data_IF_141451581400
#
_entry.id   IF_141451581400
#
_cell.length_a   1.000
_cell.length_b   1.000
_cell.length_c   1.000
_cell.angle_alpha   90.00
_cell.angle_beta   90.00
_cell.angle_gamma   90.00
#
_symmetry.space_group_name_H-M   'P 1'
#
loop_
_entity.id
_entity.type
_entity.pdbx_description
1 polymer ?
#
# COMPACT_ATOMS: atom_id res chain seq x y z
N UNK A 1 8.64 -13.18 4.66
CA UNK A 1 9.82 -12.41 5.27
C UNK A 1 8.55 -11.40 5.83
N UNK A 2 7.82 -10.57 6.01
CA UNK A 2 7.24 -9.31 6.67
C UNK A 2 6.90 -9.80 7.95
N UNK A 3 6.10 -10.87 8.34
CA UNK A 3 6.08 -11.39 9.76
C UNK A 3 7.27 -11.64 10.30
N UNK A 4 8.32 -12.49 9.57
CA UNK A 4 9.52 -12.51 10.62
C UNK A 4 10.19 -11.06 10.80
N UNK A 5 9.98 -10.03 10.51
CA UNK A 5 10.58 -8.77 10.75
C UNK A 5 9.55 -7.97 11.20
N UNK A 6 8.52 -8.98 12.31
CA UNK A 6 7.54 -7.87 12.91
C UNK A 6 6.35 -7.13 12.55
N UNK A 7 6.06 -6.99 11.10
CA UNK A 7 5.18 -5.64 10.88
C UNK A 7 3.62 -6.75 11.56
N UNK A 8 2.76 -5.30 11.96
CA UNK A 8 1.44 -5.61 12.91
C UNK A 8 0.59 -6.36 11.99
N UNK A 9 0.48 -6.01 10.72
CA UNK A 9 -0.33 -6.78 9.88
C UNK A 9 -0.19 -6.90 8.36
N UNK A 10 -0.27 -8.06 7.57
CA UNK A 10 -0.15 -8.00 5.87
C UNK A 10 -1.09 -8.33 5.32
N UNK A 11 -1.26 -7.07 4.48
CA UNK A 11 -2.36 -7.42 3.79
C UNK A 11 -1.89 -7.73 2.22
N UNK A 12 -3.04 -8.96 1.58
CA UNK A 12 -2.97 -9.35 0.76
C UNK A 12 -4.27 -9.06 -0.08
N UNK A 13 -4.04 -9.28 -1.55
CA UNK A 13 -5.58 -9.10 -2.57
C UNK A 13 -6.45 -10.58 -1.81
N UNK A 14 -7.37 -9.68 -2.18
CA UNK A 14 -8.56 -10.31 -2.14
C UNK A 14 -9.06 -11.74 -2.92
N UNK A 15 -10.70 -12.09 -3.10
CA UNK A 15 -11.02 -12.74 -3.75
C UNK A 15 -11.91 -12.10 -4.97
N UNK A 16 -10.89 -11.98 -6.12
CA UNK A 16 -12.06 -11.70 -7.41
C UNK A 16 -12.51 -12.52 -8.00
N UNK A 17 -12.41 -13.27 -8.36
CA UNK A 17 -13.09 -14.50 -9.67
C UNK A 17 -12.72 -15.92 -9.31
N UNK A 18 -11.39 -16.00 -8.83
CA UNK A 18 -11.13 -17.63 -9.10
C UNK A 18 -10.63 -18.24 -7.66
N UNK A 19 -10.52 -19.88 -8.20
CA UNK A 19 -10.59 -20.33 -6.94
C UNK A 19 -8.81 -20.45 -6.90
N UNK A 20 -8.17 -20.09 -7.59
CA UNK A 20 -6.69 -19.90 -7.09
C UNK A 20 -6.52 -18.53 -5.96
N UNK A 21 -7.33 -17.39 -6.18
CA UNK A 21 -7.20 -16.37 -5.24
C UNK A 21 -7.36 -17.07 -3.95
N UNK A 22 -8.79 -18.23 -3.55
CA UNK A 22 -8.72 -18.46 -2.46
C UNK A 22 -7.30 -19.33 -1.74
N UNK A 23 -6.82 -19.83 -2.90
CA UNK A 23 -5.55 -20.87 -2.53
C UNK A 23 -4.69 -20.12 -2.17
N UNK A 24 -4.29 -19.10 -2.68
CA UNK A 24 -3.49 -18.23 -2.21
C UNK A 24 -3.42 -17.82 -0.64
N UNK A 25 -4.61 -16.80 -0.26
CA UNK A 25 -5.10 -16.41 0.72
C UNK A 25 -4.68 -18.01 1.87
N UNK A 26 -5.44 -19.11 1.28
CA UNK A 26 -5.11 -20.44 2.61
C UNK A 26 -3.82 -20.31 2.63
N UNK A 27 -3.30 -20.59 1.52
CA UNK A 27 -1.76 -20.74 1.97
C UNK A 27 -0.95 -20.31 2.36
N UNK A 28 -1.08 -18.51 2.10
CA UNK A 28 -0.28 -17.56 2.86
C UNK A 28 -1.15 -17.56 4.83
N UNK A 29 -2.24 -17.60 4.99
CA UNK A 29 -2.76 -18.02 6.15
C UNK A 29 -2.62 -18.93 7.44
N UNK A 30 -1.73 -20.14 6.46
CA UNK A 30 -0.86 -21.24 7.13
C UNK A 30 0.71 -21.05 7.37
N UNK A 31 1.00 -19.70 6.10
CA UNK A 31 2.41 -19.34 6.75
C UNK A 31 2.77 -18.34 7.76
N UNK A 32 1.13 -17.21 7.96
CA UNK A 32 1.62 -16.09 9.23
C UNK A 32 1.40 -16.90 10.17
N UNK A 33 2.76 -16.42 11.50
CA UNK A 33 2.39 -16.59 12.47
C UNK A 33 2.43 -15.68 13.46
N UNK A 34 2.63 -14.56 13.31
CA UNK A 34 2.43 -13.38 14.30
C UNK A 34 1.79 -12.56 13.79
N UNK A 35 1.83 -12.14 12.47
CA UNK A 35 0.95 -10.42 12.01
C UNK A 35 -0.34 -11.02 11.80
N UNK A 36 -1.15 -10.17 11.75
CA UNK A 36 -2.73 -10.48 11.63
C UNK A 36 -2.66 -10.37 9.79
N UNK A 37 -3.19 -11.50 9.40
CA UNK A 37 -3.77 -11.50 7.75
C UNK A 37 -4.73 -10.67 7.41
N UNK A 38 -4.74 -9.46 6.41
CA UNK A 38 -5.67 -8.06 6.45
C UNK A 38 -5.73 -8.73 5.22
N UNK A 39 -7.22 -9.29 4.66
CA UNK A 39 -7.96 -9.40 3.50
C UNK A 39 -8.65 -8.61 3.36
N UNK A 40 -9.14 -8.19 1.79
CA UNK A 40 -10.20 -7.63 1.31
C UNK A 40 -11.17 -8.06 1.20
N UNK A 41 -12.83 -7.76 1.36
CA UNK A 41 -13.85 -8.40 1.16
C UNK A 41 -14.61 -7.33 -0.33
N UNK A 42 -15.39 -8.05 -0.99
CA UNK A 42 -16.33 -7.54 -1.59
C UNK A 42 -17.53 -7.26 -0.63
N UNK A 43 -18.14 -6.29 -0.80
CA UNK A 43 -19.64 -5.92 0.21
C UNK A 43 -20.66 -6.94 -0.75
N UNK A 44 -20.40 -7.90 -0.71
CA UNK A 44 -21.21 -9.42 -0.75
C UNK A 44 -21.04 -10.22 0.01
N UNK A 45 -22.39 -10.72 0.53
CA UNK A 45 -22.03 -11.91 1.43
C UNK A 45 -21.23 -13.02 0.51
N UNK A 46 -21.52 -13.32 -0.35
CA UNK A 46 -21.16 -14.73 -0.82
C UNK A 46 -19.18 -14.74 -0.85
N UNK A 47 -19.04 -13.63 -1.09
CA UNK A 47 -17.40 -13.36 -1.14
C UNK A 47 -17.04 -12.88 0.07
N UNK A 48 -17.40 -12.67 0.74
CA UNK A 48 -17.20 -12.18 2.39
C UNK A 48 -17.07 -13.84 2.96
N UNK A 49 -17.62 -14.62 2.87
CA UNK A 49 -18.06 -15.63 3.45
C UNK A 49 -16.85 -16.71 2.42
N UNK A 50 -16.63 -16.24 1.04
CA UNK A 50 -15.44 -17.23 0.89
C UNK A 50 -14.07 -16.58 1.05
N UNK A 51 -13.92 -15.86 1.30
CA UNK A 51 -12.67 -14.92 2.18
C UNK A 51 -12.47 -15.32 2.90
N UNK A 52 -13.38 -15.14 4.03
CA UNK A 52 -13.21 -15.60 5.83
C UNK A 52 -13.09 -17.43 5.35
N UNK A 53 -13.47 -17.71 4.31
CA UNK A 53 -13.29 -19.36 4.46
C UNK A 53 -12.32 -20.15 3.88
N UNK A 54 -11.50 -19.14 3.21
CA UNK A 54 -9.76 -18.71 2.78
C UNK A 54 -8.78 -18.58 4.07
N UNK A 55 -9.16 -17.65 4.78
CA UNK A 55 -8.50 -17.14 5.73
C UNK A 55 -8.40 -17.01 7.23
N UNK A 56 -9.64 -17.80 7.41
CA UNK A 56 -10.06 -18.32 8.66
C UNK A 56 -8.56 -19.29 9.50
N UNK A 57 -7.86 -19.59 8.68
CA UNK A 57 -7.11 -21.13 8.95
C UNK A 57 -6.06 -19.63 9.43
N UNK A 58 -5.41 -18.85 9.11
CA UNK A 58 -4.44 -17.94 10.12
C UNK A 58 -4.86 -17.54 11.76
N UNK A 59 -3.54 -17.45 12.39
CA UNK A 59 -3.87 -17.01 14.06
C UNK A 59 -4.37 -15.96 14.10
N UNK A 60 -4.56 -14.52 13.76
CA UNK A 60 -5.43 -13.57 13.26
C UNK A 60 -5.94 -13.26 12.11
N UNK A 61 -7.07 -12.83 11.66
CA UNK A 61 -7.67 -12.50 10.97
C UNK A 61 -8.52 -11.21 10.40
N UNK A 62 -8.17 -9.92 10.03
CA UNK A 62 -8.71 -8.94 9.55
C UNK A 62 -9.32 -8.59 8.23
N UNK A 63 -10.56 -8.42 8.52
CA UNK A 63 -11.22 -8.44 7.33
C UNK A 63 -11.32 -7.21 6.80
N UNK A 64 -11.44 -6.51 5.49
CA UNK A 64 -11.45 -5.21 5.34
C UNK A 64 -12.72 -5.01 4.18
N UNK A 65 -13.36 -3.92 4.66
CA UNK A 65 -14.50 -3.39 3.85
C UNK A 65 -14.00 -2.33 3.35
N UNK A 66 -13.63 -2.21 2.12
CA UNK A 66 -13.56 -0.89 1.10
C UNK A 66 -14.46 -0.58 0.39
N UNK A 67 -14.29 0.94 0.60
CA UNK A 67 -15.09 1.75 0.13
C UNK A 67 -14.76 3.52 -0.51
N UNK A 68 -14.83 3.66 -1.40
CA UNK A 68 -14.74 4.64 -2.13
C UNK A 68 -15.15 5.88 -2.15
N UNK A 69 -14.99 7.03 -1.35
CA UNK A 69 -16.10 7.34 -0.61
C UNK A 69 -15.54 9.05 -1.38
N UNK A 70 -14.76 9.63 -2.44
CA UNK A 70 -15.18 10.59 -3.15
C UNK A 70 -16.24 10.91 -4.19
N UNK A 71 -16.51 11.75 -4.19
CA UNK A 71 -18.01 12.18 -5.82
C UNK A 71 -17.78 11.53 -6.68
N UNK A 72 -16.61 12.05 -7.09
CA UNK A 72 -16.14 11.28 -8.44
C UNK A 72 -15.75 9.82 -8.14
N UNK A 73 -15.42 9.27 -7.34
CA UNK A 73 -15.43 7.68 -7.13
C UNK A 73 -17.21 7.02 -6.82
N UNK A 74 -17.90 7.48 -6.09
CA UNK A 74 -19.19 7.14 -6.15
C UNK A 74 -19.92 7.31 -7.19
N UNK A 75 -19.80 8.11 -7.86
CA UNK A 75 -20.42 8.29 -9.29
C UNK A 75 -19.98 7.68 -10.85
N UNK A 76 -18.56 7.62 -10.62
CA UNK A 76 -17.64 6.53 -11.87
C UNK A 76 -17.68 5.44 -11.40
N UNK A 77 -16.88 5.34 -10.30
CA UNK A 77 -16.45 3.62 -10.01
C UNK A 77 -17.62 2.88 -9.40
N UNK A 78 -17.80 3.27 -8.21
CA UNK A 78 -19.41 2.75 -7.29
C UNK A 78 -20.44 2.35 -8.05
N UNK A 79 -20.95 3.78 -8.98
CA UNK A 79 -22.27 3.74 -9.19
C UNK A 79 -23.37 3.96 -8.45
N UNK A 80 -22.85 4.55 -7.33
CA UNK A 80 -23.93 4.65 -5.50
C UNK A 80 -24.16 5.96 -5.90
N UNK A 81 -25.05 5.95 -4.98
CA UNK A 81 -25.78 7.27 -4.32
C UNK A 81 -24.95 7.46 -2.70
N UNK A 82 -24.80 8.41 -2.34
CA UNK A 82 -23.83 8.42 -0.89
C UNK A 82 -24.62 7.64 0.15
N UNK A 83 -26.10 7.78 0.39
CA UNK A 83 -26.70 7.07 1.35
C UNK A 83 -27.21 5.33 0.90
N UNK A 84 -26.61 5.07 -0.39
CA UNK A 84 -27.17 3.84 0.26
C UNK A 84 -25.40 3.04 0.07
N UNK A 85 -24.26 4.12 -0.39
CA UNK A 85 -22.91 3.56 -0.20
C UNK A 85 -22.41 3.19 1.50
N UNK A 86 -23.56 4.31 2.49
CA UNK A 86 -22.96 4.41 3.83
C UNK A 86 -23.86 2.72 4.04
N UNK A 87 -25.25 2.94 3.52
CA UNK A 87 -25.97 1.80 4.30
C UNK A 87 -25.20 0.08 3.76
N UNK A 88 -24.70 0.39 2.56
CA UNK A 88 -24.28 -1.15 1.83
C UNK A 88 -22.57 -1.59 2.56
N UNK A 89 -22.28 -0.26 3.17
CA UNK A 89 -20.81 -0.83 3.79
C UNK A 89 -20.94 -0.90 5.67
N UNK A 90 -22.04 0.00 5.87
CA UNK A 90 -22.49 -0.80 7.36
C UNK A 90 -23.07 -2.30 7.44
N UNK A 91 -23.60 -2.53 6.36
CA UNK A 91 -24.37 -4.36 6.14
C UNK A 91 -22.57 -4.97 5.75
N UNK A 92 -22.05 -4.46 4.60
CA UNK A 92 -20.90 -5.57 4.90
C UNK A 92 -20.04 -5.68 6.12
N UNK A 93 -19.75 -4.60 6.92
CA UNK A 93 -19.47 -4.79 8.03
C UNK A 93 -19.88 -5.26 9.37
N UNK A 94 -21.10 -5.17 9.21
CA UNK A 94 -22.01 -6.16 10.42
C UNK A 94 -21.82 -7.34 9.98
N UNK A 95 -21.75 -8.12 8.60
CA UNK A 95 -21.33 -9.45 8.32
C UNK A 95 -20.14 -9.89 8.41
N UNK A 96 -19.34 -9.52 8.52
CA UNK A 96 -17.78 -9.04 8.71
C UNK A 96 -17.69 -9.52 10.16
N UNK A 97 -18.17 -8.98 11.29
CA UNK A 97 -18.23 -8.26 12.84
C UNK A 97 -18.76 -9.63 13.06
N UNK A 98 -19.95 -10.93 12.14
CA UNK A 98 -20.57 -12.18 12.97
C UNK A 98 -18.97 -13.08 13.05
N UNK A 99 -17.83 -12.63 12.05
CA UNK A 99 -17.25 -14.07 10.78
C UNK A 99 -16.05 -13.65 12.02
N UNK A 100 -15.36 -12.47 12.43
CA UNK A 100 -14.28 -11.90 13.07
C UNK A 100 -14.52 -10.44 13.89
N UNK A 101 -13.64 -10.50 15.12
CA UNK A 101 -13.67 -9.72 15.91
C UNK A 101 -13.02 -8.05 15.49
N UNK A 102 -11.65 -8.39 14.30
CA UNK A 102 -11.24 -7.49 13.60
C UNK A 102 -11.55 -7.24 12.08
N UNK A 103 -12.23 -6.16 12.70
CA UNK A 103 -13.03 -5.98 11.06
C UNK A 103 -12.38 -4.37 10.63
N UNK A 104 -11.61 -4.30 9.60
CA UNK A 104 -11.19 -2.91 9.09
C UNK A 104 -12.49 -2.21 7.97
N UNK A 105 -12.41 -0.51 7.98
CA UNK A 105 -13.20 0.18 7.07
C UNK A 105 -12.43 0.78 6.51
N UNK A 106 -12.28 0.81 5.41
CA UNK A 106 -10.92 1.58 4.42
C UNK A 106 -11.97 2.33 3.56
N UNK A 107 -11.64 3.63 4.39
CA UNK A 107 -12.21 5.41 3.29
C UNK A 107 -11.04 5.38 2.02
N UNK A 108 -11.66 4.65 0.52
CA UNK A 108 -10.68 5.30 -0.25
C UNK A 108 -10.88 6.49 -0.88
N UNK A 109 -9.81 7.47 -1.02
CA UNK A 109 -9.76 8.55 -1.55
C UNK A 109 -10.84 9.77 -0.57
N UNK A 110 -10.56 9.71 0.43
CA UNK A 110 -10.90 10.14 1.82
C UNK A 110 -10.34 11.75 1.60
N UNK A 111 -9.66 12.30 1.52
CA UNK A 111 -9.00 13.64 1.27
C UNK A 111 -9.88 14.08 0.31
N UNK A 112 -10.73 13.84 -0.41
CA UNK A 112 -11.13 14.45 -1.19
C UNK A 112 -12.84 14.15 -1.46
N UNK A 113 -13.10 14.04 -0.02
CA UNK A 113 -14.93 14.12 0.50
C UNK A 113 -15.32 15.05 1.00
N UNK A 114 -16.27 15.38 0.94
CA UNK A 114 -16.83 16.30 2.65
C UNK A 114 -16.33 15.73 3.76
N UNK A 115 -16.04 16.22 5.06
CA UNK A 115 -16.02 15.61 6.39
C UNK A 115 -17.28 15.12 7.07
N UNK A 116 -18.23 16.05 6.69
CA UNK A 116 -19.86 16.07 7.07
C UNK A 116 -20.64 14.23 6.49
N UNK A 117 -20.23 14.16 5.32
CA UNK A 117 -20.17 13.16 4.88
C UNK A 117 -19.39 11.74 4.75
N UNK A 118 -18.36 11.82 5.74
CA UNK A 118 -17.66 10.95 5.90
C UNK A 118 -17.32 10.17 7.19
N UNK A 119 -17.92 11.72 7.77
CA UNK A 119 -18.21 11.71 9.63
C UNK A 119 -19.26 10.76 9.55
N UNK A 120 -20.02 10.67 9.06
CA UNK A 120 -21.69 9.52 8.88
C UNK A 120 -21.73 8.60 8.74
N UNK A 121 -20.75 7.79 7.36
CA UNK A 121 -20.18 6.74 7.24
C UNK A 121 -19.26 6.28 8.09
N UNK A 122 -18.32 6.91 8.66
CA UNK A 122 -17.76 5.88 10.29
C UNK A 122 -18.47 5.65 10.80
N UNK A 123 -19.25 6.53 11.39
CA UNK A 123 -19.75 6.57 12.59
C UNK A 123 -20.96 5.21 12.14
N UNK A 124 -21.73 4.85 10.69
CA UNK A 124 -22.43 3.77 10.26
C UNK A 124 -21.71 2.61 10.91
N UNK A 125 -20.54 2.27 10.35
CA UNK A 125 -19.54 1.25 9.92
C UNK A 125 -18.59 1.60 11.81
N UNK A 126 -18.69 1.97 12.53
CA UNK A 126 -18.06 1.63 13.45
C UNK A 126 -19.55 1.16 14.56
N UNK A 127 -20.58 1.68 14.55
CA UNK A 127 -21.36 1.08 14.96
C UNK A 127 -22.14 -0.15 14.80
N UNK A 128 -21.49 -0.78 13.11
CA UNK A 128 -21.73 -1.61 12.88
C UNK A 128 -20.56 -2.94 12.84
N UNK A 129 -19.76 -2.56 13.98
CA UNK A 129 -18.21 -3.43 14.35
C UNK A 129 -17.52 -3.08 14.03
N UNK A 130 -16.76 -1.58 13.23
CA UNK A 130 -15.72 -1.70 12.37
C UNK A 130 -14.97 -1.41 13.82
N UNK A 131 -13.47 -1.98 13.73
CA UNK A 131 -12.94 -1.77 15.36
C UNK A 131 -11.06 -0.80 14.36
N UNK A 132 -11.21 -1.07 12.84
CA UNK A 132 -10.20 0.25 12.62
C UNK A 132 -10.97 0.52 11.75
N UNK A 133 -10.83 1.80 11.56
CA UNK A 133 -11.04 2.79 10.21
C UNK A 133 -9.90 3.21 9.83
N UNK A 134 -9.38 3.05 8.26
CA UNK A 134 -8.44 3.83 7.81
C UNK A 134 -8.73 4.44 6.47
N UNK A 135 -8.30 5.71 6.63
CA UNK A 135 -8.76 7.10 5.51
C UNK A 135 -7.42 7.04 4.48
N UNK A 136 -7.79 7.11 3.51
CA UNK A 136 -6.80 7.00 2.36
C UNK A 136 -6.62 8.70 1.62
N UNK A 137 -5.92 9.23 1.23
CA UNK A 137 -5.22 9.81 0.41
C UNK A 137 -5.07 9.15 -0.86
N UNK A 138 -5.48 8.80 -1.84
CA UNK A 138 -5.40 8.36 -2.67
C UNK A 138 -4.91 9.48 -3.74
N UNK A 139 -5.39 10.84 -3.66
CA UNK A 139 -4.81 11.66 -4.90
C UNK A 139 -2.81 11.76 -4.49
N UNK A 140 -2.49 11.42 -3.15
CA UNK A 140 -1.42 11.57 -3.54
C UNK A 140 -0.98 13.39 -3.09
N UNK A 141 -1.85 13.92 -3.36
CA UNK A 141 -1.93 15.98 -3.20
C UNK A 141 -1.55 16.92 -2.12
N UNK A 142 -1.66 15.87 -0.95
CA UNK A 142 -1.81 16.68 0.62
C UNK A 142 -0.44 17.18 1.03
N UNK A 143 -0.08 18.59 1.37
CA UNK A 143 1.14 18.61 2.00
C UNK A 143 0.90 18.05 3.72
N UNK A 144 1.70 17.81 4.34
CA UNK A 144 1.81 17.00 5.57
C UNK A 144 1.20 17.91 6.46
N UNK A 145 1.20 19.19 6.66
CA UNK A 145 0.40 20.16 7.36
C UNK A 145 -1.27 20.03 6.92
N UNK A 146 -1.78 19.75 5.83
CA UNK A 146 -2.69 19.62 5.22
C UNK A 146 -3.44 18.31 5.60
N UNK A 147 -2.47 17.51 5.60
CA UNK A 147 -3.28 16.04 5.78
C UNK A 147 -3.15 16.28 7.55
N UNK A 148 -2.27 16.59 8.19
CA UNK A 148 -2.62 16.76 9.64
C UNK A 148 -3.74 17.38 10.07
N UNK A 149 -4.40 18.18 9.56
CA UNK A 149 -5.19 19.29 9.79
C UNK A 149 -6.54 18.66 9.27
N UNK A 150 -6.47 17.46 8.21
CA UNK A 150 -7.88 16.93 7.63
C UNK A 150 -8.03 15.69 9.18
N UNK A 151 -7.06 15.24 9.07
CA UNK A 151 -7.18 14.14 10.38
C UNK A 151 -7.68 14.43 12.04
N UNK A 152 -6.82 16.19 12.23
CA UNK A 152 -7.63 16.33 13.24
C UNK A 152 -9.08 17.02 12.96
N UNK A 153 -9.20 17.85 12.09
CA UNK A 153 -10.89 18.21 11.50
C UNK A 153 -11.72 17.06 11.44
N UNK A 154 -11.80 15.61 11.14
CA UNK A 154 -12.06 14.43 10.95
C UNK A 154 -12.54 13.87 12.46
N UNK A 155 -11.42 13.86 13.18
CA UNK A 155 -11.47 13.00 14.46
C UNK A 155 -12.46 13.98 15.21
N UNK A 156 -12.98 15.69 15.21
CA UNK A 156 -13.46 16.35 15.94
C UNK A 156 -15.08 16.31 14.77
N UNK A 157 -14.94 15.62 13.52
CA UNK A 157 -16.30 15.27 13.54
C UNK A 157 -16.98 13.92 13.63
N UNK A 158 -16.00 13.20 13.95
CA UNK A 158 -16.30 11.77 14.28
C UNK A 158 -15.37 11.49 15.65
N UNK A 159 -16.17 11.35 16.72
CA UNK A 159 -15.49 11.54 17.80
C UNK A 159 -15.33 9.35 18.28
N UNK A 160 -16.07 8.79 17.76
CA UNK A 160 -15.79 7.47 17.85
C UNK A 160 -14.42 6.66 17.18
N UNK A 161 -13.52 8.02 16.39
CA UNK A 161 -12.44 7.35 16.18
C UNK A 161 -11.13 7.16 17.18
N UNK A 162 -12.10 7.95 18.50
CA UNK A 162 -11.04 7.71 19.74
C UNK A 162 -10.72 6.44 20.51
N UNK A 163 -12.27 6.12 19.93
CA UNK A 163 -12.24 4.71 20.71
C UNK A 163 -11.93 3.45 19.69
N UNK A 164 -11.24 3.40 18.63
CA UNK A 164 -10.92 2.82 17.49
C UNK A 164 -9.44 2.73 16.86
N UNK A 165 -8.99 2.17 16.06
CA UNK A 165 -7.76 2.22 16.27
C UNK A 165 -8.10 3.25 14.23
N UNK A 166 -7.44 4.35 14.52
CA UNK A 166 -7.21 5.11 12.94
C UNK A 166 -6.20 4.57 11.85
N UNK A 167 -6.41 4.47 11.42
CA UNK A 167 -5.17 3.97 9.99
C UNK A 167 -5.05 5.12 8.97
N UNK A 168 -3.97 5.10 8.58
CA UNK A 168 -3.93 6.11 7.65
C UNK A 168 -2.80 5.13 5.92
N UNK A 169 -2.89 5.79 4.72
CA UNK A 169 -2.26 5.53 3.19
C UNK A 169 -2.32 6.44 2.82
N UNK A 170 -1.25 7.17 2.06
CA UNK A 170 -1.04 8.14 1.12
C UNK A 170 -0.56 7.70 -0.25
N UNK A 171 -0.98 7.87 -0.81
CA UNK A 171 -0.11 7.55 -1.99
C UNK A 171 0.81 8.59 -2.17
N UNK A 172 1.88 8.45 -3.47
CA UNK A 172 3.07 9.33 -3.17
C UNK A 172 3.26 10.09 -4.60
N UNK A 173 2.36 10.64 -5.27
CA UNK A 173 2.39 11.66 -6.11
C UNK A 173 3.23 12.94 -5.95
N UNK A 174 3.25 13.55 -4.94
CA UNK A 174 4.13 14.47 -4.56
C UNK A 174 5.23 13.83 -3.99
N UNK A 175 5.58 12.98 -4.06
CA UNK A 175 7.07 12.81 -2.91
C UNK A 175 6.57 13.04 -1.57
N UNK A 176 5.42 12.85 -1.17
CA UNK A 176 5.21 13.33 0.63
C UNK A 176 4.35 12.51 1.38
N UNK A 177 4.08 11.13 0.76
CA UNK A 177 3.46 9.83 1.65
C UNK A 177 4.67 9.93 2.69
N UNK A 178 5.33 9.56 2.78
CA UNK A 178 6.42 9.13 3.95
C UNK A 178 6.26 10.70 5.45
N UNK A 179 6.10 11.69 5.00
CA UNK A 179 5.71 12.84 5.63
C UNK A 179 4.08 13.06 6.03
N UNK A 180 3.35 12.74 5.21
CA UNK A 180 1.87 12.60 4.84
C UNK A 180 2.07 12.04 6.92
N UNK A 181 3.09 10.76 6.37
CA UNK A 181 2.24 9.44 7.46
C UNK A 181 2.88 9.94 8.91
N UNK A 182 3.69 10.67 8.67
CA UNK A 182 4.19 11.33 10.36
C UNK A 182 3.57 12.49 10.79
N UNK A 183 2.89 13.38 9.88
CA UNK A 183 1.90 13.81 10.38
C UNK A 183 0.56 13.49 10.37
N UNK A 184 0.22 12.19 10.00
CA UNK A 184 -0.75 11.81 10.09
C UNK A 184 -0.78 11.04 11.73
N UNK A 185 0.59 10.07 11.98
CA UNK A 185 1.17 9.79 13.61
C UNK A 185 0.56 11.03 14.28
N UNK A 186 1.60 12.47 14.33
CA UNK A 186 1.28 12.99 14.82
C UNK A 186 -0.24 14.23 15.32
N UNK A 187 -1.22 13.49 14.68
CA UNK A 187 -2.10 14.02 14.58
C UNK A 187 -3.40 12.93 15.07
N UNK A 188 -2.73 11.69 15.75
CA UNK A 188 -3.35 10.54 16.15
C UNK A 188 -3.64 9.49 15.62
N UNK A 189 -3.23 9.17 14.06
CA UNK A 189 -3.09 8.03 13.74
C UNK A 189 -2.18 6.97 14.07
N UNK A 190 -2.75 5.85 14.56
CA UNK A 190 -1.84 4.07 15.30
C UNK A 190 -1.68 3.25 14.11
N UNK A 191 -2.42 3.15 13.19
CA UNK A 191 -1.92 1.99 11.84
C UNK A 191 -1.46 2.91 10.75
N UNK A 192 -0.27 2.27 10.45
CA UNK A 192 0.54 3.06 9.09
C UNK A 192 0.44 2.30 7.88
N UNK A 193 -0.85 2.57 6.69
CA UNK A 193 -0.41 1.25 5.43
C UNK A 193 0.88 1.66 4.52
N UNK A 194 1.56 1.00 4.66
CA UNK A 194 2.89 0.99 4.05
C UNK A 194 2.83 0.12 3.20
N UNK A 195 3.87 0.51 1.80
CA UNK A 195 4.54 -1.12 0.79
C UNK A 195 5.87 -1.30 1.23
N UNK A 196 5.95 -2.56 0.97
CA UNK A 196 7.53 -3.42 1.17
C UNK A 196 8.03 -3.15 -0.24
N UNK A 197 7.16 -2.78 -1.33
CA UNK A 197 7.98 -3.21 -2.74
C UNK A 197 7.82 -1.41 -3.18
N UNK A 198 8.63 -1.50 -3.97
CA UNK A 198 8.34 0.17 -4.52
C UNK A 198 7.15 0.44 -5.63
N UNK A 199 5.93 1.11 -5.19
CA UNK A 199 4.86 1.64 -5.42
C UNK A 199 4.49 2.90 -4.97
N UNK A 200 4.04 4.04 -5.41
CA UNK A 200 3.33 4.94 -5.25
C UNK A 200 2.73 5.62 -4.12
N UNK A 201 3.25 4.67 -2.76
CA UNK A 201 2.59 4.70 -1.35
C UNK A 201 3.72 5.14 -0.34
N UNK A 202 3.23 5.18 0.91
CA UNK A 202 4.48 5.25 1.94
C UNK A 202 5.12 4.16 1.84
N UNK A 203 6.37 4.04 2.26
CA UNK A 203 7.31 3.28 1.98
C UNK A 203 8.47 2.40 3.18
N UNK A 204 7.79 1.25 3.61
CA UNK A 204 7.86 0.53 4.65
C UNK A 204 8.82 0.85 5.62
N UNK A 205 10.19 0.78 4.87
CA UNK A 205 11.66 1.05 5.27
C UNK A 205 11.93 2.10 5.90
N UNK A 206 11.18 3.49 5.10
CA UNK A 206 11.05 4.83 5.47
C UNK A 206 10.33 5.41 6.33
N UNK A 207 9.18 4.66 6.58
CA UNK A 207 8.45 5.08 7.60
C UNK A 207 8.86 4.15 9.02
N UNK A 208 9.22 2.98 8.90
CA UNK A 208 9.65 2.66 10.07
C UNK A 208 10.91 3.05 10.81
N UNK A 209 11.80 3.35 10.10
CA UNK A 209 13.08 3.83 10.52
C UNK A 209 12.94 5.23 11.21
N UNK A 210 12.00 6.04 10.43
CA UNK A 210 11.28 7.26 11.05
C UNK A 210 10.82 7.20 12.25
N UNK A 211 9.92 6.24 12.59
CA UNK A 211 9.19 5.77 13.62
C UNK A 211 9.78 5.30 14.77
N UNK A 212 11.33 4.49 14.39
CA UNK A 212 11.77 3.86 15.70
C UNK A 212 12.97 5.04 15.90
N UNK A 213 13.52 5.96 15.12
CA UNK A 213 14.34 6.90 15.26
C UNK A 213 13.64 8.12 16.11
N UNK A 214 12.28 8.24 16.04
CA UNK A 214 11.51 9.60 17.17
C UNK A 214 10.15 9.27 17.46
N UNK A 215 10.53 7.70 18.12
CA UNK A 215 9.70 7.18 18.70
C UNK A 215 9.27 8.39 20.24
N UNK A 216 10.22 8.37 20.85
CA UNK A 216 9.80 9.68 22.00
C UNK A 216 9.42 10.98 21.57
N UNK A 217 9.44 11.46 19.79
CA UNK A 217 8.81 12.69 19.79
C UNK A 217 7.23 12.41 19.22
N UNK A 218 7.07 11.29 18.67
CA UNK A 218 6.13 10.93 17.77
C UNK A 218 5.33 10.22 19.20
N UNK A 219 5.98 10.07 20.21
CA UNK A 219 4.61 9.25 21.19
C UNK A 219 3.70 7.80 20.78
N UNK A 220 5.13 7.03 20.01
CA UNK A 220 4.94 5.90 19.22
C UNK A 220 5.77 4.87 19.10
N UNK A 221 5.41 3.62 18.72
CA UNK A 221 6.25 2.67 19.22
C UNK A 221 6.16 1.71 17.73
N UNK A 222 7.41 2.04 17.05
CA UNK A 222 6.98 0.62 15.72
C UNK A 222 7.88 -0.87 16.38
N UNK A 223 7.05 -1.93 16.04
CA UNK A 223 7.45 -3.21 16.35
C UNK A 223 8.58 -3.95 15.52
N UNK A 224 8.23 -3.61 13.86
CA UNK A 224 8.84 -3.27 12.97
C UNK A 224 10.63 -3.61 13.31
N UNK A 225 11.05 -4.74 12.85
CA UNK A 225 13.05 -5.01 13.65
C UNK A 225 13.75 -4.15 12.17
N UNK A 226 14.09 -2.98 12.54
CA UNK A 226 14.67 -2.13 11.79
C UNK A 226 16.34 -2.50 11.28
N UNK A 227 16.89 -3.56 12.19
CA UNK A 227 18.16 -3.96 12.05
C UNK A 227 18.04 -5.07 10.85
N UNK A 228 16.85 -5.72 10.53
CA UNK A 228 16.93 -6.77 9.98
C UNK A 228 15.91 -5.90 8.82
N UNK A 229 15.24 -4.93 8.34
CA UNK A 229 14.41 -4.86 7.31
C UNK A 229 15.41 -4.33 6.16
N UNK A 230 16.58 -3.67 6.19
CA UNK A 230 17.23 -3.36 4.91
C UNK A 230 17.48 -4.88 4.32
N UNK A 231 18.00 -6.32 4.91
CA UNK A 231 17.80 -7.10 3.98
C UNK A 231 16.84 -7.42 3.49
N UNK A 232 15.57 -7.66 4.46
CA UNK A 232 14.26 -7.94 4.29
C UNK A 232 13.95 -7.35 3.10
N UNK A 233 13.89 -5.97 3.08
CA UNK A 233 13.68 -5.30 1.38
C UNK A 233 14.05 -5.50 0.36
N UNK A 234 16.08 -5.83 0.97
CA UNK A 234 16.37 -6.10 -0.51
C UNK A 234 15.97 -8.02 -1.28
N UNK A 235 15.64 -8.54 0.01
CA UNK A 235 15.38 -9.79 -0.50
C UNK A 235 14.12 -9.80 -1.35
N UNK A 236 12.78 -8.76 -0.76
CA UNK A 236 11.62 -9.01 -1.49
C UNK A 236 11.88 -8.12 -2.82
N UNK A 237 12.67 -6.89 -3.09
CA UNK A 237 12.90 -6.93 -4.04
C UNK A 237 13.27 -7.67 -5.63
N UNK A 238 14.11 -8.62 -5.10
CA UNK A 238 14.66 -9.37 -5.99
C UNK A 238 13.84 -10.49 -6.05
N UNK A 239 12.90 -11.04 -5.22
CA UNK A 239 11.72 -11.69 -5.45
C UNK A 239 10.55 -11.23 -6.69
N UNK A 240 10.30 -9.52 -6.27
CA UNK A 240 9.79 -9.18 -6.95
C UNK A 240 10.04 -8.94 -8.66
N UNK A 241 11.25 -8.13 -8.49
CA UNK A 241 11.92 -8.41 -10.04
C UNK A 241 12.12 -9.03 -10.68
N UNK A 242 12.56 -10.60 -10.38
CA UNK A 242 12.35 -11.88 -10.48
C UNK A 242 11.37 -12.34 -11.11
N UNK A 243 10.03 -12.12 -10.99
CA UNK A 243 8.88 -12.28 -11.22
C UNK A 243 8.46 -10.98 -12.72
N UNK A 244 8.81 -9.98 -12.43
CA UNK A 244 8.87 -8.69 -13.92
C UNK A 244 9.24 -9.23 -14.95
N UNK A 245 10.99 -9.65 -15.26
CA UNK A 245 11.48 -10.46 -15.84
C UNK A 245 11.16 -11.61 -16.96
N UNK A 246 10.16 -12.31 -15.82
CA UNK A 246 9.41 -13.25 -16.54
C UNK A 246 8.09 -12.77 -17.12
N UNK A 247 7.33 -11.71 -16.58
CA UNK A 247 6.36 -11.03 -16.87
C UNK A 247 6.65 -10.52 -18.26
N UNK A 248 7.79 -9.40 -18.12
CA UNK A 248 7.70 -8.73 -19.01
C UNK A 248 8.64 -9.70 -20.56
N UNK A 249 8.58 -10.25 -20.97
CA UNK A 249 8.54 -11.26 -22.08
C UNK A 249 8.15 -11.34 -23.26
N UNK A 250 6.70 -9.86 -22.65
CA UNK A 250 5.22 -10.24 -23.48
C UNK A 250 4.67 -8.85 -23.61
N UNK A 251 5.44 -7.88 -23.60
CA UNK A 251 4.93 -6.33 -23.90
C UNK A 251 6.50 -5.65 -24.23
N UNK A 252 6.52 -5.55 -25.21
CA UNK A 252 7.10 -4.28 -25.42
C UNK A 252 6.12 -2.74 -25.75
N UNK A 253 6.45 -2.22 -24.47
CA UNK A 253 6.23 -1.00 -24.02
C UNK A 253 7.58 -0.06 -23.81
N UNK A 254 8.32 0.90 -24.85
CA UNK A 254 9.72 1.58 -24.95
C UNK A 254 9.40 2.82 -23.67
N UNK A 255 8.46 2.79 -22.94
CA UNK A 255 8.22 4.03 -21.68
C UNK A 255 9.13 3.55 -20.56
N UNK A 256 9.26 2.10 -19.60
CA UNK A 256 9.63 1.63 -18.89
C UNK A 256 11.41 1.55 -18.62
N UNK A 257 12.19 1.80 -19.65
CA UNK A 257 13.79 1.62 -20.14
C UNK A 257 14.58 2.21 -19.10
N UNK A 258 13.90 3.21 -19.19
CA UNK A 258 15.22 4.83 -18.35
C UNK A 258 15.68 4.19 -16.97
N UNK A 259 14.71 3.51 -16.18
CA UNK A 259 15.20 3.40 -14.63
C UNK A 259 15.74 2.24 -14.28
N UNK A 260 17.42 2.59 -13.72
CA UNK A 260 17.89 1.89 -13.28
C UNK A 260 18.87 0.83 -13.73
N UNK A 261 19.69 1.02 -15.06
CA UNK A 261 20.56 0.28 -15.35
C UNK A 261 21.65 0.60 -15.73
N UNK A 262 22.44 -0.02 -14.72
CA UNK A 262 23.82 0.97 -14.26
C UNK A 262 24.80 -0.23 -15.69
N UNK A 263 25.82 0.54 -16.29
CA UNK A 263 26.44 0.26 -16.82
C UNK A 263 28.15 -0.12 -16.00
N UNK A 264 28.51 -1.19 -15.96
CA UNK A 264 29.98 -1.27 -15.37
C UNK A 264 31.26 -1.44 -16.12
N UNK A 265 32.16 -1.69 -15.28
CA UNK A 265 33.71 -1.30 -16.25
C UNK A 265 33.33 -2.80 -16.54
N UNK A 266 32.65 -3.94 -16.48
CA UNK A 266 33.05 -5.47 -17.38
C UNK A 266 31.76 -5.48 -17.98
N UNK A 267 31.13 -4.48 -18.69
CA UNK A 267 30.30 -4.78 -20.09
C UNK A 267 31.05 -4.54 -21.02
N UNK A 268 30.22 -4.99 -22.00
CA UNK A 268 31.16 -5.40 -23.51
C UNK A 268 30.61 -4.25 -23.96
N UNK A 269 31.06 -4.18 -25.44
CA UNK A 269 30.86 -2.70 -26.33
C UNK A 269 29.55 -2.79 -26.90
N UNK A 270 28.86 -4.34 -27.52
CA UNK A 270 27.84 -3.97 -27.85
C UNK A 270 26.80 -3.93 -26.85
N UNK A 271 26.74 -4.12 -25.48
CA UNK A 271 25.90 -3.59 -24.40
C UNK A 271 25.66 -2.23 -24.31
N UNK A 272 27.02 -1.55 -24.13
CA UNK A 272 27.24 -0.22 -24.44
C UNK A 272 26.50 0.26 -25.52
N UNK A 273 26.44 0.14 -26.51
CA UNK A 273 26.11 0.29 -27.76
C UNK A 273 24.98 0.56 -27.89
N UNK A 274 23.98 -0.39 -27.30
CA UNK A 274 22.84 -1.09 -27.48
C UNK A 274 21.60 -0.13 -26.56
N UNK A 275 23.03 0.59 -25.25
CA UNK A 275 22.38 2.07 -24.45
C UNK A 275 22.54 3.24 -25.00
N UNK A 276 22.76 3.21 -26.00
CA UNK A 276 23.68 4.87 -26.68
C UNK A 276 22.53 4.94 -27.33
N UNK A 277 21.73 4.22 -28.61
CA UNK A 277 20.98 3.74 -29.15
C UNK A 277 19.33 3.73 -28.12
N UNK A 278 19.29 3.42 -27.18
CA UNK A 278 18.48 3.46 -26.31
C UNK A 278 18.20 5.05 -25.74
N UNK A 279 19.12 5.90 -25.85
CA UNK A 279 19.32 7.41 -25.50
C UNK A 279 18.91 8.08 -27.34
N UNK A 280 18.65 7.13 -28.26
CA UNK A 280 18.58 8.07 -29.12
C UNK A 280 19.62 8.42 -29.96
N UNK A 281 20.52 7.89 -29.78
CA UNK A 281 22.30 8.49 -30.58
C UNK A 281 22.15 7.29 -31.52
N UNK A 282 23.10 7.46 -32.43
CA UNK A 282 23.06 6.73 -34.11
C UNK A 282 24.43 6.85 -34.19
N UNK A 283 25.24 6.10 -34.03
CA UNK A 283 26.86 6.47 -34.09
C UNK A 283 27.34 5.90 -34.82
N UNK A 284 28.44 5.68 -35.82
CA UNK A 284 28.85 5.02 -37.03
C UNK A 284 30.17 3.97 -36.20
N UNK A 285 30.63 2.88 -36.86
CA UNK A 285 31.31 2.23 -35.96
C UNK A 285 32.86 2.87 -35.48
N UNK A 286 33.46 3.36 -36.20
CA UNK A 286 34.40 4.58 -35.65
C UNK A 286 33.99 5.16 -34.40
N UNK A 287 32.78 6.20 -34.05
CA UNK A 287 32.13 6.73 -33.35
C UNK A 287 31.87 5.72 -32.10
N UNK A 288 31.38 4.21 -31.99
CA UNK A 288 31.00 3.79 -31.62
C UNK A 288 31.84 2.52 -30.38
N UNK A 289 33.21 2.32 -31.07
CA UNK A 289 34.80 2.57 -30.61
C UNK A 289 35.26 3.22 -29.71
N UNK A 290 35.19 5.10 -30.21
CA UNK A 290 35.89 5.73 -29.53
C UNK A 290 34.70 6.26 -28.39
N UNK A 291 33.39 5.83 -28.11
CA UNK A 291 32.82 5.82 -26.82
C UNK A 291 32.83 4.94 -26.15
N UNK A 292 33.20 4.06 -26.34
CA UNK A 292 33.49 2.25 -25.69
C UNK A 292 34.59 2.45 -24.99
N UNK A 293 35.62 2.87 -25.35
CA UNK A 293 37.12 3.26 -24.81
C UNK A 293 36.77 4.41 -23.65
N UNK A 294 36.22 5.70 -24.07
CA UNK A 294 35.97 6.55 -22.94
C UNK A 294 35.23 6.01 -21.89
N UNK A 295 34.06 5.32 -22.26
CA UNK A 295 33.34 4.81 -21.18
C UNK A 295 33.87 3.84 -19.97
N UNK A 296 35.30 2.79 -20.66
CA UNK A 296 35.89 2.08 -19.79
C UNK A 296 36.76 2.84 -19.44
N UNK A 297 37.22 4.22 -19.61
CA UNK A 297 38.35 5.20 -18.63
C UNK A 297 37.55 5.92 -17.71
N UNK A 298 36.41 6.28 -17.69
CA UNK A 298 35.52 6.71 -17.01
C UNK A 298 34.48 5.11 -16.16
N UNK A 299 34.23 4.49 -16.10
CA UNK A 299 33.36 3.23 -15.73
C UNK A 299 34.84 2.23 -14.32
N UNK A 300 36.28 2.62 -14.73
CA UNK A 300 37.35 2.21 -13.99
C UNK A 300 37.59 2.66 -12.74
#
# INVERSE_FOLDING_TARGET
>A
ILDRIGVGSIEVEGIESSKVDALRIKSIASLVKSSTLAVPVKMDEQNIEAVWNAAKGAKSVRLQVEAAVSPSCMEYIQRKKADNLVADAAAAVAKCAQLTDDVEFVAVDATRTDVAYLAKIIEAVVNAGAKTVTVCDAAGSMLPEEFAEFISNLTQAAPQLNDITLGISCCNNLNMADACAVAGVMAGASLVKATSYPMDVIALDNISRILAAKADALDAQCHVRVTELKRAMNQIARLCCEDRSKALKFTDSVSEAVEGLVLTAGDDQETVMQYVERLGYSLSDEDAAAVFEAFKKIAA
#
